data_IF_721931921858
#
_entry.id   IF_721931921858
#
_cell.length_a   1.000
_cell.length_b   1.000
_cell.length_c   1.000
_cell.angle_alpha   90.00
_cell.angle_beta   90.00
_cell.angle_gamma   90.00
#
_symmetry.space_group_name_H-M   'P 1'
#
loop_
_entity.id
_entity.type
_entity.pdbx_description
1 polymer ?
#
# COMPACT_ATOMS: atom_id res chain seq x y z
N UNK A 1 3.59 12.84 11.86
CA UNK A 1 2.42 12.73 11.10
C UNK A 1 0.91 13.47 10.71
N UNK A 2 0.64 14.10 9.39
CA UNK A 2 -0.19 15.34 9.57
C UNK A 2 -1.59 15.21 8.96
N UNK A 3 -2.06 16.39 9.61
CA UNK A 3 -3.97 16.00 9.42
C UNK A 3 -3.78 17.07 7.76
N UNK A 4 -4.51 16.04 6.95
CA UNK A 4 -4.69 16.97 5.44
C UNK A 4 -6.01 17.87 5.63
N UNK A 5 -6.67 18.27 6.83
CA UNK A 5 -7.86 19.31 6.64
C UNK A 5 -8.45 18.61 8.00
N UNK A 6 -10.06 19.23 8.27
CA UNK A 6 -10.73 18.96 8.93
C UNK A 6 -12.00 17.96 9.34
N UNK A 7 -11.63 17.19 8.22
CA UNK A 7 -12.46 16.31 8.59
C UNK A 7 -11.91 14.67 9.10
N UNK A 8 -12.55 14.40 9.94
CA UNK A 8 -12.38 13.01 10.63
C UNK A 8 -11.72 12.15 9.74
N UNK A 9 -11.39 11.45 8.98
CA UNK A 9 -10.84 10.62 7.80
C UNK A 9 -9.92 11.04 6.94
N UNK A 10 -9.29 12.80 7.63
CA UNK A 10 -8.20 13.40 6.42
C UNK A 10 -6.87 12.78 7.51
N UNK A 11 -6.66 11.90 7.86
CA UNK A 11 -5.36 11.66 8.70
C UNK A 11 -4.74 10.60 8.06
N UNK A 12 -3.81 10.53 8.19
CA UNK A 12 -2.91 8.92 7.91
C UNK A 12 -3.24 7.89 8.93
N UNK A 13 -3.28 8.47 10.05
CA UNK A 13 -4.03 7.15 11.27
C UNK A 13 -5.38 6.41 10.88
N UNK A 14 -5.72 7.41 10.20
CA UNK A 14 -7.50 7.02 10.21
C UNK A 14 -7.39 6.28 9.00
N UNK A 15 -6.51 6.43 7.59
CA UNK A 15 -6.36 4.83 6.68
C UNK A 15 -5.70 3.86 7.31
N UNK A 16 -4.85 3.79 8.08
CA UNK A 16 -4.08 2.59 8.52
C UNK A 16 -5.32 1.97 9.53
N UNK A 17 -5.92 2.67 10.28
CA UNK A 17 -6.90 1.50 11.12
C UNK A 17 -8.02 1.05 10.14
N UNK A 18 -8.71 2.11 9.02
CA UNK A 18 -9.67 1.29 8.43
C UNK A 18 -8.74 0.24 7.64
N UNK A 19 -8.21 0.28 7.32
CA UNK A 19 -7.80 -0.60 6.56
C UNK A 19 -7.05 -2.18 7.32
N UNK A 20 -6.36 -1.83 8.87
CA UNK A 20 -6.53 -2.82 9.90
C UNK A 20 -7.56 -3.72 9.90
N UNK A 21 -8.43 -2.94 10.59
CA UNK A 21 -9.96 -3.06 11.13
C UNK A 21 -10.80 -4.11 9.69
N UNK A 22 -10.61 -3.55 8.31
CA UNK A 22 -11.38 -4.42 7.24
C UNK A 22 -10.33 -5.46 6.97
N UNK A 23 -9.29 -5.53 7.21
CA UNK A 23 -8.38 -6.69 7.21
C UNK A 23 -8.06 -7.78 7.74
N UNK A 24 -8.17 -7.40 9.08
CA UNK A 24 -8.98 -8.50 10.35
C UNK A 24 -10.75 -9.02 10.10
N UNK A 25 -11.70 -8.29 9.41
CA UNK A 25 -13.18 -8.52 9.59
C UNK A 25 -13.50 -9.38 8.39
N UNK A 26 -12.13 -9.21 7.17
CA UNK A 26 -11.66 -10.22 6.33
C UNK A 26 -11.32 -11.07 6.69
N UNK A 27 -10.81 -11.21 7.35
CA UNK A 27 -9.77 -12.67 8.00
C UNK A 27 -10.65 -13.54 8.64
N UNK A 28 -12.20 -13.01 9.02
CA UNK A 28 -12.97 -13.72 9.74
C UNK A 28 -13.17 -13.57 11.59
N UNK A 29 -11.95 -12.33 12.11
CA UNK A 29 -12.08 -11.80 13.01
C UNK A 29 -13.34 -10.88 13.49
N UNK A 30 -13.49 -11.59 15.09
CA UNK A 30 -15.16 -10.90 15.54
C UNK A 30 -14.63 -9.93 15.64
N UNK A 31 -15.97 -9.19 15.58
CA UNK A 31 -15.87 -7.51 15.71
C UNK A 31 -15.29 -7.46 16.94
N UNK A 32 -15.52 -7.39 18.44
CA UNK A 32 -14.73 -7.36 19.38
C UNK A 32 -13.30 -7.54 19.65
N UNK A 33 -12.72 -9.17 18.75
CA UNK A 33 -11.25 -9.29 18.74
C UNK A 33 -11.03 -8.35 17.83
N UNK A 34 -11.12 -7.92 16.32
CA UNK A 34 -10.45 -7.12 15.47
C UNK A 34 -10.20 -5.61 16.04
N UNK A 35 -11.61 -5.14 17.25
CA UNK A 35 -11.28 -3.66 17.79
C UNK A 35 -9.99 -3.83 18.58
N UNK A 36 -10.32 -5.17 20.23
CA UNK A 36 -8.82 -5.00 20.56
C UNK A 36 -7.63 -5.07 20.10
N UNK A 37 -7.84 -5.79 18.78
CA UNK A 37 -6.10 -5.71 18.22
C UNK A 37 -5.56 -4.08 17.33
N UNK A 38 -6.20 -3.74 16.76
CA UNK A 38 -6.53 -2.36 16.32
C UNK A 38 -6.09 -1.12 17.19
N UNK A 39 -6.97 -1.63 18.43
CA UNK A 39 -6.68 -0.39 19.75
C UNK A 39 -5.47 -0.97 20.42
N UNK A 40 -5.25 -2.26 20.62
CA UNK A 40 -3.79 -2.34 21.10
C UNK A 40 -2.36 -2.25 19.94
N UNK A 41 -2.55 -2.47 19.15
CA UNK A 41 -1.56 -2.35 18.10
C UNK A 41 -1.18 -0.53 17.90
N UNK A 42 -2.06 0.22 18.03
CA UNK A 42 -2.17 1.81 17.44
C UNK A 42 -2.23 2.12 18.77
N UNK A 43 -2.71 2.34 19.66
CA UNK A 43 -2.24 2.74 21.13
C UNK A 43 -0.80 2.69 21.33
N UNK A 44 -0.14 2.02 20.95
CA UNK A 44 1.25 1.44 21.72
C UNK A 44 2.37 2.10 20.70
N UNK A 45 2.03 2.91 19.42
CA UNK A 45 2.89 3.45 18.80
C UNK A 45 2.64 5.15 18.40
N UNK A 46 1.21 5.43 18.97
CA UNK A 46 0.92 6.95 18.63
C UNK A 46 1.46 7.86 19.36
N UNK A 47 1.67 9.09 19.39
CA UNK A 47 1.53 9.96 20.16
C UNK A 47 0.21 10.47 20.95
N UNK A 48 0.56 11.13 21.90
CA UNK A 48 -0.78 11.87 22.84
C UNK A 48 -1.42 12.65 22.01
N UNK A 49 -0.78 13.56 20.59
CA UNK A 49 -1.45 14.42 20.23
C UNK A 49 -2.10 13.54 18.98
N UNK A 50 -2.28 12.24 19.01
CA UNK A 50 -2.92 11.11 18.00
C UNK A 50 -4.01 10.81 18.19
N UNK A 51 -4.06 10.30 19.22
CA UNK A 51 -4.73 9.89 20.40
C UNK A 51 -6.33 10.28 20.28
N UNK A 52 -6.73 11.50 20.16
CA UNK A 52 -8.05 11.69 19.62
C UNK A 52 -8.31 11.87 18.37
N UNK A 53 -7.40 12.07 17.35
CA UNK A 53 -7.24 11.18 16.00
C UNK A 53 -8.16 9.96 15.97
N UNK A 54 -7.29 9.29 16.52
CA UNK A 54 -7.60 7.35 16.38
C UNK A 54 -8.85 7.47 16.60
N UNK A 55 -9.27 7.76 18.35
CA UNK A 55 -10.50 7.40 18.62
C UNK A 55 -12.01 8.05 17.69
N UNK A 56 -11.69 9.00 17.02
CA UNK A 56 -12.91 9.91 16.80
C UNK A 56 -12.55 8.97 15.17
N UNK A 57 -11.98 8.59 14.32
CA UNK A 57 -11.68 8.09 13.33
C UNK A 57 -12.27 6.41 13.30
N UNK A 58 -11.60 5.88 14.34
CA UNK A 58 -12.36 4.32 14.86
C UNK A 58 -13.55 4.61 14.86
N UNK A 59 -14.03 5.22 15.76
CA UNK A 59 -15.76 5.00 15.96
C UNK A 59 -16.61 5.29 14.62
N UNK A 60 -16.29 6.75 13.86
CA UNK A 60 -16.83 6.75 12.56
C UNK A 60 -16.73 5.55 11.12
N UNK A 61 -15.19 4.86 11.71
CA UNK A 61 -14.83 4.18 10.85
C UNK A 61 -16.08 2.71 11.14
N UNK A 62 -15.73 2.39 12.28
CA UNK A 62 -17.12 1.30 12.72
C UNK A 62 -18.43 1.68 12.65
N UNK A 63 -18.63 2.69 13.02
CA UNK A 63 -20.53 3.68 12.43
C UNK A 63 -20.27 2.94 10.58
N UNK A 64 -19.54 3.25 10.13
CA UNK A 64 -20.06 3.40 8.46
C UNK A 64 -20.24 1.69 8.18
N UNK A 65 -19.03 1.04 8.95
CA UNK A 65 -19.72 -0.30 8.58
C UNK A 65 -20.62 -0.96 9.52
N UNK A 66 -21.33 -0.31 10.19
CA UNK A 66 -22.16 -1.06 10.96
C UNK A 66 -21.72 -1.66 11.72
N UNK A 67 -20.70 -1.58 12.55
CA UNK A 67 -19.98 -1.88 13.62
C UNK A 67 -19.71 -1.57 15.12
N UNK A 68 -20.36 -0.71 15.37
CA UNK A 68 -19.93 0.76 16.24
C UNK A 68 -20.22 -0.34 17.30
N UNK A 69 -19.25 -0.13 18.59
CA UNK A 69 -19.09 -0.55 19.90
C UNK A 69 -19.43 0.10 21.01
N UNK A 70 -19.61 -0.12 21.73
CA UNK A 70 -20.17 1.35 22.71
C UNK A 70 -18.93 1.53 23.46
N UNK A 71 -18.11 1.11 23.85
CA UNK A 71 -16.96 1.21 24.29
C UNK A 71 -15.83 2.68 23.72
N UNK A 72 -15.91 1.99 22.14
CA UNK A 72 -15.58 3.37 20.95
C UNK A 72 -16.14 4.27 20.83
N UNK A 73 -17.22 4.20 20.78
CA UNK A 73 -18.33 5.39 20.92
C UNK A 73 -18.47 6.26 22.03
N UNK A 74 -18.45 5.62 23.27
CA UNK A 74 -18.32 6.31 24.63
C UNK A 74 -17.16 7.17 24.55
N UNK A 75 -15.71 6.63 24.19
CA UNK A 75 -14.80 7.70 23.92
C UNK A 75 -14.74 8.52 23.11
N UNK A 76 -15.34 8.10 21.60
CA UNK A 76 -15.47 9.13 20.82
C UNK A 76 -16.26 10.44 21.46
N UNK A 77 -17.41 9.81 22.00
CA UNK A 77 -18.18 10.99 22.28
C UNK A 77 -17.43 11.87 23.74
N UNK A 78 -16.89 11.47 24.86
CA UNK A 78 -16.50 11.73 25.96
C UNK A 78 -14.86 13.15 24.87
N UNK A 79 -14.61 12.71 24.14
CA UNK A 79 -13.17 13.36 23.09
C UNK A 79 -14.41 14.69 23.03
N UNK A 80 -15.27 14.62 22.11
CA UNK A 80 -16.40 15.59 21.70
C UNK A 80 -16.95 16.23 22.84
N UNK A 81 -17.39 16.05 24.03
CA UNK A 81 -17.86 16.53 25.05
C UNK A 81 -16.46 17.43 25.36
N UNK A 82 -15.56 17.02 25.99
CA UNK A 82 -14.54 17.46 26.19
C UNK A 82 -13.90 18.64 25.62
N UNK A 83 -14.09 18.71 24.08
CA UNK A 83 -13.42 19.25 23.23
C UNK A 83 -11.84 19.24 22.94
N UNK A 84 -11.14 18.08 23.25
CA UNK A 84 -9.55 17.51 23.67
C UNK A 84 -9.39 17.65 22.24
N UNK A 85 -9.99 17.00 21.45
CA UNK A 85 -9.76 17.60 19.74
C UNK A 85 -9.51 18.42 19.23
N UNK A 86 -9.87 19.89 19.91
CA UNK A 86 -10.26 21.26 19.25
C UNK A 86 -8.70 22.33 19.95
N UNK A 87 -7.93 21.34 20.51
CA UNK A 87 -6.85 21.82 21.11
C UNK A 87 -6.09 21.74 20.25
N UNK A 88 -5.53 20.98 19.04
CA UNK A 88 -4.84 21.00 17.94
C UNK A 88 -5.28 22.15 17.03
N UNK A 89 -6.15 22.81 17.11
CA UNK A 89 -6.44 23.48 16.05
C UNK A 89 -7.08 25.16 16.96
N UNK A 90 -6.28 25.59 17.81
CA UNK A 90 -5.92 27.12 18.45
C UNK A 90 -5.52 27.98 17.94
N UNK A 91 -4.59 27.42 16.65
CA UNK A 91 -3.62 28.30 16.24
C UNK A 91 -4.41 28.93 14.98
N UNK A 92 -5.39 28.20 14.76
CA UNK A 92 -6.41 28.86 13.32
C UNK A 92 -7.84 28.19 13.76
N UNK A 93 -8.38 29.83 14.13
CA UNK A 93 -9.92 30.31 14.42
C UNK A 93 -10.87 29.67 13.52
N UNK A 94 -10.12 29.21 12.08
CA UNK A 94 -11.31 29.46 10.91
C UNK A 94 -11.45 27.42 10.83
N UNK A 95 -10.39 27.79 10.98
CA UNK A 95 -10.06 25.75 11.39
C UNK A 95 -10.88 25.08 12.20
N UNK A 96 -10.35 26.02 13.45
CA UNK A 96 -11.00 25.51 14.95
C UNK A 96 -12.34 25.00 14.63
N UNK A 97 -13.21 26.43 13.90
CA UNK A 97 -14.59 26.34 13.83
C UNK A 97 -15.26 25.41 12.92
N UNK A 98 -14.59 25.31 11.75
CA UNK A 98 -15.15 24.23 10.92
C UNK A 98 -14.84 22.74 11.55
N UNK A 99 -13.78 22.45 12.40
CA UNK A 99 -13.94 21.19 12.90
C UNK A 99 -14.97 20.86 14.06
N UNK A 100 -14.95 21.85 14.48
CA UNK A 100 -16.17 21.95 15.48
C UNK A 100 -17.54 21.76 15.10
N UNK A 101 -17.59 22.38 13.91
CA UNK A 101 -18.75 21.68 13.13
C UNK A 101 -18.96 19.96 12.27
N UNK A 102 -17.63 19.77 12.22
CA UNK A 102 -17.12 18.44 11.57
C UNK A 102 -17.55 17.86 12.71
N UNK A 103 -17.42 17.39 14.36
CA UNK A 103 -17.55 17.13 15.41
C UNK A 103 -19.08 16.86 15.81
N UNK A 104 -19.75 17.98 15.81
CA UNK A 104 -21.19 17.98 15.53
C UNK A 104 -22.11 17.14 15.03
N UNK A 105 -21.27 17.59 13.50
CA UNK A 105 -21.99 16.17 12.78
C UNK A 105 -21.38 14.28 13.07
N UNK A 106 -20.36 14.40 13.17
CA UNK A 106 -20.15 13.29 14.07
C UNK A 106 -20.35 12.82 15.06
N UNK A 107 -20.96 13.61 16.18
CA UNK A 107 -21.84 13.65 17.46
C UNK A 107 -23.39 12.65 16.94
N UNK A 108 -24.03 13.63 16.55
CA UNK A 108 -25.21 12.87 15.73
C UNK A 108 -25.33 11.82 15.29
N UNK A 109 -23.96 11.71 14.15
CA UNK A 109 -24.04 10.59 13.57
C UNK A 109 -23.71 9.13 14.76
N UNK A 110 -22.80 9.30 15.44
CA UNK A 110 -22.64 8.32 16.56
C UNK A 110 -24.21 8.06 17.45
N UNK A 111 -24.72 9.26 17.64
CA UNK A 111 -26.56 8.84 18.12
C UNK A 111 -27.54 8.18 17.25
N UNK A 112 -27.04 8.22 16.17
CA UNK A 112 -28.10 7.33 15.38
C UNK A 112 -27.88 6.12 14.95
N UNK A 113 -29.07 5.54 14.95
CA UNK A 113 -28.91 4.38 14.51
C UNK A 113 -27.60 4.09 13.33
N UNK A 114 -26.95 2.68 13.85
CA UNK A 114 -25.95 2.38 12.34
C UNK A 114 -26.33 1.67 11.57
N UNK A 115 -25.60 2.05 10.17
CA UNK A 115 -26.26 1.19 8.91
C UNK A 115 -26.06 -0.60 9.48
N UNK A 116 -26.81 -1.22 8.50
CA UNK A 116 -26.78 -2.84 8.74
C UNK A 116 -25.12 -3.34 7.91
N UNK A 117 -25.11 -4.26 9.46
CA UNK A 117 -23.04 -4.59 8.82
C UNK A 117 -22.76 -4.86 7.90
N UNK A 118 -22.12 -4.67 7.04
CA UNK A 118 -21.35 -4.76 5.76
C UNK A 118 -20.29 -6.06 5.88
N UNK A 119 -20.89 -6.87 4.75
CA UNK A 119 -19.93 -8.07 4.61
C UNK A 119 -18.40 -7.54 3.68
N UNK A 120 -17.45 -7.78 4.62
CA UNK A 120 -16.01 -7.17 4.49
C UNK A 120 -15.25 -8.55 4.17
N UNK A 121 -14.92 -8.69 2.78
CA UNK A 121 -14.20 -10.08 1.88
C UNK A 121 -12.67 -9.45 2.70
N UNK A 122 -12.27 -11.21 2.48
CA UNK A 122 -10.89 -11.48 2.38
C UNK A 122 -9.99 -10.53 1.54
N UNK A 123 -9.10 -9.72 2.24
CA UNK A 123 -8.31 -8.92 0.95
C UNK A 123 -7.14 -9.87 0.10
N UNK A 124 -7.31 -9.68 -1.13
CA UNK A 124 -6.06 -10.78 -1.54
C UNK A 124 -4.60 -9.98 -1.18
N UNK A 125 -3.65 -10.81 -0.88
CA UNK A 125 -2.56 -10.88 -0.35
C UNK A 125 -1.53 -10.99 -1.94
N UNK A 126 -0.57 -10.63 -2.26
CA UNK A 126 0.42 -10.57 -3.05
C UNK A 126 1.56 -11.78 -2.87
N UNK A 127 1.49 -12.70 -3.05
CA UNK A 127 2.53 -13.73 -3.00
C UNK A 127 3.47 -13.61 -4.16
N UNK A 128 5.00 -14.00 -4.16
CA UNK A 128 5.51 -14.57 -5.40
C UNK A 128 6.84 -15.64 -5.07
N UNK A 129 6.66 -16.27 -5.68
CA UNK A 129 7.35 -17.60 -5.62
C UNK A 129 8.90 -17.65 -5.98
N UNK A 130 9.36 -15.84 -6.43
CA UNK A 130 10.38 -15.58 -6.84
C UNK A 130 11.42 -15.56 -5.56
N UNK A 131 12.87 -15.68 -6.06
CA UNK A 131 13.92 -15.87 -4.85
C UNK A 131 14.81 -14.38 -5.73
N UNK A 132 15.57 -13.93 -4.24
CA UNK A 132 17.06 -12.97 -5.15
C UNK A 132 18.01 -13.83 -5.99
N UNK A 133 18.43 -13.43 -6.93
CA UNK A 133 18.88 -13.94 -7.60
C UNK A 133 18.49 -15.15 -8.48
N UNK A 134 17.28 -14.56 -8.71
CA UNK A 134 16.33 -15.65 -10.09
C UNK A 134 16.70 -14.24 -11.22
N UNK A 135 17.04 -14.91 -12.29
CA UNK A 135 16.76 -14.03 -14.17
C UNK A 135 15.35 -14.33 -14.33
N UNK A 136 14.16 -14.05 -14.43
CA UNK A 136 13.47 -14.36 -15.51
C UNK A 136 13.30 -13.87 -16.82
N UNK A 137 12.60 -14.33 -17.53
CA UNK A 137 11.91 -13.66 -19.06
C UNK A 137 10.79 -13.21 -18.64
N UNK A 138 10.47 -12.48 -19.69
CA UNK A 138 9.32 -11.43 -19.33
C UNK A 138 8.97 -11.42 -21.20
N UNK A 139 7.77 -11.92 -21.06
CA UNK A 139 7.09 -12.17 -22.61
C UNK A 139 6.49 -10.88 -22.92
N UNK A 140 6.71 -9.93 -23.42
CA UNK A 140 6.10 -8.61 -23.96
C UNK A 140 4.91 -8.95 -25.02
N UNK A 141 4.05 -8.24 -25.19
CA UNK A 141 2.98 -8.16 -26.31
C UNK A 141 3.32 -8.46 -27.64
N UNK A 142 4.51 -7.98 -28.07
CA UNK A 142 5.19 -8.23 -29.20
C UNK A 142 5.41 -9.86 -29.29
N UNK A 143 5.86 -10.32 -28.31
CA UNK A 143 6.21 -11.67 -28.71
C UNK A 143 7.62 -12.27 -28.27
N UNK A 144 8.29 -11.21 -28.15
CA UNK A 144 9.68 -10.69 -27.63
C UNK A 144 9.82 -11.25 -25.93
N UNK A 145 11.22 -11.16 -25.89
CA UNK A 145 11.34 -11.54 -24.05
C UNK A 145 12.43 -10.51 -23.76
N UNK A 146 12.18 -10.07 -22.60
CA UNK A 146 12.99 -8.80 -21.79
C UNK A 146 13.67 -10.32 -20.73
N UNK A 147 14.60 -9.64 -20.03
CA UNK A 147 15.35 -10.29 -19.12
C UNK A 147 15.26 -9.43 -17.75
N UNK A 148 14.71 -10.07 -16.79
CA UNK A 148 14.56 -8.98 -15.29
C UNK A 148 15.24 -9.95 -13.92
N UNK A 149 16.04 -9.15 -13.47
CA UNK A 149 16.98 -10.29 -12.16
C UNK A 149 16.42 -9.86 -11.11
N UNK A 150 15.95 -10.59 -10.15
CA UNK A 150 15.49 -9.87 -8.24
C UNK A 150 16.47 -9.73 -7.85
N UNK A 151 16.15 -8.42 -7.63
CA UNK A 151 17.14 -8.30 -6.31
C UNK A 151 17.02 -8.08 -5.05
N UNK A 152 15.87 -8.38 -4.48
CA UNK A 152 15.08 -8.35 -3.31
C UNK A 152 13.75 -8.84 -3.36
N UNK A 153 13.01 -9.43 -2.62
CA UNK A 153 11.59 -9.58 -2.17
C UNK A 153 11.34 -8.33 -0.87
N UNK A 154 10.44 -7.31 -1.65
CA UNK A 154 9.89 -6.15 -0.94
C UNK A 154 8.94 -7.47 0.11
N UNK A 155 8.79 -7.10 1.82
CA UNK A 155 7.73 -7.58 2.61
C UNK A 155 7.33 -6.45 2.85
N UNK A 156 6.03 -6.24 2.59
CA UNK A 156 4.78 -5.07 3.34
C UNK A 156 4.19 -5.40 4.63
N UNK A 157 4.10 -4.01 5.41
CA UNK A 157 3.50 -4.45 6.89
C UNK A 157 2.43 -5.21 6.50
N UNK A 158 1.55 -4.78 5.30
CA UNK A 158 0.27 -5.22 4.71
C UNK A 158 0.54 -7.07 4.54
N UNK A 159 1.76 -7.82 5.13
CA UNK A 159 1.60 -8.96 4.24
C UNK A 159 1.83 -9.34 2.80
N UNK A 160 1.96 -8.29 1.87
CA UNK A 160 2.36 -8.39 0.49
C UNK A 160 3.79 -8.53 0.51
N UNK A 161 4.24 -9.48 -0.03
CA UNK A 161 5.21 -9.58 -0.99
C UNK A 161 5.47 -9.96 -2.45
N UNK A 162 6.41 -9.05 -3.03
CA UNK A 162 6.30 -9.06 -4.71
C UNK A 162 7.80 -8.99 -4.80
N UNK A 163 8.38 -9.06 -6.22
CA UNK A 163 10.01 -8.50 -6.69
C UNK A 163 10.34 -7.13 -6.53
N UNK A 164 11.25 -7.10 -6.37
CA UNK A 164 12.21 -6.32 -6.99
C UNK A 164 13.11 -6.56 -8.14
N UNK A 165 12.55 -5.49 -9.35
CA UNK A 165 13.89 -6.10 -10.66
C UNK A 165 14.95 -4.89 -10.51
N UNK A 166 16.01 -5.73 -11.41
CA UNK A 166 16.45 -4.73 -11.82
C UNK A 166 16.34 -5.21 -13.72
N UNK A 167 16.13 -4.11 -14.56
CA UNK A 167 16.37 -4.91 -15.71
C UNK A 167 17.32 -4.60 -16.48
N UNK A 168 17.43 -5.60 -17.35
CA UNK A 168 18.84 -5.86 -18.23
C UNK A 168 18.41 -4.88 -19.78
N UNK A 169 19.31 -4.92 -20.40
CA UNK A 169 19.29 -3.71 -21.60
C UNK A 169 19.29 -5.12 -22.58
N UNK A 170 18.58 -5.89 -22.74
CA UNK A 170 18.54 -6.77 -23.57
C UNK A 170 16.96 -7.35 -24.01
N UNK A 171 16.20 -7.42 -25.20
CA UNK A 171 15.31 -7.70 -26.04
C UNK A 171 15.53 -8.34 -27.23
N UNK A 172 14.97 -10.25 -27.19
CA UNK A 172 14.95 -10.77 -28.14
C UNK A 172 13.82 -12.29 -27.96
N UNK A 173 14.35 -12.85 -29.05
CA UNK A 173 13.33 -14.29 -29.20
C UNK A 173 13.92 -15.16 -28.59
N UNK A 174 14.97 -15.45 -28.45
CA UNK A 174 16.06 -16.78 -28.09
C UNK A 174 16.54 -16.09 -26.35
N UNK A 175 16.34 -16.59 -25.63
CA UNK A 175 16.84 -16.35 -23.85
C UNK A 175 18.67 -16.49 -24.09
N UNK A 176 19.05 -15.86 -23.69
CA UNK A 176 20.56 -15.73 -24.02
C UNK A 176 21.02 -16.82 -22.27
N UNK A 177 21.87 -17.09 -22.75
CA UNK A 177 22.68 -18.42 -21.28
C UNK A 177 23.26 -17.51 -19.94
N UNK A 178 23.31 -18.35 -19.43
CA UNK A 178 23.74 -17.80 -17.99
C UNK A 178 25.20 -17.25 -17.97
N UNK A 179 26.18 -17.21 -18.43
CA UNK A 179 27.19 -16.16 -18.68
C UNK A 179 27.00 -15.12 -19.43
N UNK A 180 26.24 -15.15 -20.51
CA UNK A 180 25.68 -13.53 -21.17
C UNK A 180 24.46 -13.15 -20.14
N UNK A 181 23.60 -14.23 -19.52
CA UNK A 181 22.49 -12.52 -18.46
C UNK A 181 23.32 -11.86 -17.74
N UNK A 182 24.38 -12.62 -16.74
CA UNK A 182 25.23 -12.34 -16.06
C UNK A 182 25.95 -11.01 -16.63
N UNK A 183 26.19 -11.02 -17.53
CA UNK A 183 27.31 -9.65 -18.81
C UNK A 183 26.30 -8.55 -19.19
N UNK A 184 25.20 -9.12 -19.45
CA UNK A 184 23.87 -8.27 -19.82
C UNK A 184 24.44 -6.69 -18.82
N UNK A 185 24.09 -5.40 -20.07
CA UNK A 185 23.94 -4.37 -18.85
C UNK A 185 22.78 -3.72 -18.52
N UNK A 186 22.40 -3.34 -17.67
CA UNK A 186 21.07 -2.82 -17.36
C UNK A 186 20.59 -1.55 -18.40
N UNK A 187 19.43 -1.60 -18.53
CA UNK A 187 18.63 -0.85 -19.15
C UNK A 187 18.64 0.72 -18.50
N UNK A 188 18.87 1.96 -19.38
CA UNK A 188 18.45 3.49 -18.72
C UNK A 188 17.27 4.17 -19.07
N UNK A 189 17.44 4.45 -17.96
CA UNK A 189 15.88 5.46 -18.48
C UNK A 189 15.93 6.76 -18.72
N UNK A 190 15.58 7.23 -19.69
CA UNK A 190 16.21 8.95 -20.41
C UNK A 190 15.03 9.65 -19.78
N UNK A 191 15.00 10.72 -19.21
CA UNK A 191 14.46 11.52 -18.30
C UNK A 191 14.37 12.56 -19.36
N UNK A 192 13.42 13.97 -19.50
CA UNK A 192 13.06 14.69 -19.86
C UNK A 192 14.03 15.87 -20.25
N UNK A 193 14.96 15.82 -19.16
CA UNK A 193 15.95 16.92 -19.35
C UNK A 193 17.32 16.33 -20.12
N UNK A 194 17.01 14.93 -20.86
CA UNK A 194 18.32 14.39 -21.30
C UNK A 194 19.00 13.58 -20.17
N UNK A 195 18.54 13.56 -18.94
CA UNK A 195 19.73 12.90 -18.01
C UNK A 195 19.12 11.18 -17.93
N UNK A 196 20.43 10.06 -18.12
CA UNK A 196 19.81 8.99 -17.81
C UNK A 196 20.49 8.28 -16.70
N UNK A 197 19.49 7.49 -16.01
CA UNK A 197 19.57 6.88 -14.95
C UNK A 197 19.24 5.17 -14.93
N UNK A 198 19.99 4.75 -13.84
CA UNK A 198 19.84 3.28 -13.97
C UNK A 198 18.16 2.86 -12.80
N UNK A 199 17.46 2.17 -13.72
CA UNK A 199 16.01 1.88 -12.91
C UNK A 199 15.83 0.35 -12.05
N UNK A 200 15.35 0.43 -10.66
CA UNK A 200 14.67 -0.37 -10.61
C UNK A 200 13.22 -0.70 -10.49
N UNK A 201 12.15 -1.47 -10.57
CA UNK A 201 10.99 -1.76 -10.08
C UNK A 201 10.66 -2.95 -9.81
N UNK A 202 9.85 -2.09 -8.92
CA UNK A 202 8.90 -3.21 -7.66
C UNK A 202 7.72 -3.59 -8.67
N UNK A 203 7.33 -4.97 -8.91
CA UNK A 203 5.92 -5.40 -9.38
C UNK A 203 5.18 -6.59 -8.55
N UNK A 204 3.61 -5.85 -8.18
CA UNK A 204 3.07 -6.85 -7.69
C UNK A 204 2.01 -7.17 -8.64
N UNK A 205 0.96 -8.17 -8.38
CA UNK A 205 0.00 -8.31 -8.78
C UNK A 205 -0.89 -7.32 -8.26
N UNK A 206 -1.82 -6.69 -8.86
CA UNK A 206 -3.46 -5.88 -8.25
C UNK A 206 -4.61 -6.32 -7.80
N UNK A 207 -4.47 -8.14 -7.98
CA UNK A 207 -5.50 -9.43 -7.68
C UNK A 207 -5.15 -10.27 -8.28
N UNK A 208 -6.03 -11.62 -8.26
CA UNK A 208 -5.91 -12.70 -8.78
C UNK A 208 -5.98 -12.88 -10.02
N UNK A 209 -6.75 -11.76 -10.78
CA UNK A 209 -6.78 -11.86 -12.31
C UNK A 209 -4.89 -11.00 -12.80
N UNK A 210 -4.62 -10.22 -12.05
CA UNK A 210 -3.21 -9.89 -12.42
C UNK A 210 -2.01 -10.72 -12.03
N UNK A 211 -2.06 -11.87 -12.91
CA UNK A 211 -1.17 -13.46 -12.27
C UNK A 211 -0.24 -12.98 -13.83
N UNK A 212 0.77 -13.20 -14.08
CA UNK A 212 1.54 -13.11 -15.03
C UNK A 212 2.41 -14.25 -15.45
N UNK A 213 1.96 -15.65 -14.77
CA UNK A 213 2.47 -16.36 -15.00
C UNK A 213 2.54 -17.40 -16.49
N UNK A 214 1.80 -16.50 -17.76
CA UNK A 214 1.61 -17.41 -19.04
C UNK A 214 2.87 -16.32 -19.39
N UNK A 215 3.35 -15.17 -19.17
CA UNK A 215 4.37 -14.42 -19.82
C UNK A 215 5.94 -14.49 -18.50
N UNK A 216 5.84 -14.99 -17.62
CA UNK A 216 7.14 -15.38 -16.92
C UNK A 216 7.47 -16.52 -16.81
N UNK A 217 8.71 -16.98 -17.57
CA UNK A 217 9.40 -17.90 -16.55
C UNK A 217 11.13 -17.70 -15.85
N UNK A 218 11.25 -18.49 -14.70
CA UNK A 218 12.44 -18.65 -14.32
C UNK A 218 13.40 -18.98 -15.26
N UNK A 219 14.40 -18.56 -15.15
CA UNK A 219 15.41 -18.94 -16.55
C UNK A 219 16.85 -19.57 -16.04
N UNK A 220 17.11 -18.57 -15.17
CA UNK A 220 18.17 -18.95 -14.02
C UNK A 220 18.64 -18.52 -12.86
N UNK A 221 18.90 -19.13 -11.89
CA UNK A 221 19.01 -18.78 -10.40
C UNK A 221 20.06 -18.54 -10.25
N UNK A 222 20.31 -17.87 -9.04
CA UNK A 222 22.02 -17.03 -8.71
C UNK A 222 22.69 -16.35 -9.62
N UNK A 223 21.52 -15.47 -10.11
CA UNK A 223 22.73 -14.23 -11.46
C UNK A 223 23.41 -13.54 -10.33
N UNK A 224 24.04 -12.63 -10.88
CA UNK A 224 24.65 -11.58 -10.15
C UNK A 224 24.05 -10.74 -10.85
N UNK A 225 23.78 -9.71 -9.13
CA UNK A 225 22.94 -8.54 -9.00
C UNK A 225 24.60 -7.13 -9.06
N UNK A 226 23.21 -6.14 -9.77
CA UNK A 226 24.69 -5.15 -10.01
C UNK A 226 23.99 -3.65 -9.31
N UNK A 227 22.60 -3.56 -8.71
CA UNK A 227 21.75 -2.72 -8.13
C UNK A 227 21.32 -3.04 -6.55
N UNK A 228 21.76 -1.93 -5.93
CA UNK A 228 21.47 -2.01 -4.70
C UNK A 228 19.81 -1.95 -4.84
N UNK A 229 19.16 -3.14 -3.39
CA UNK A 229 17.72 -2.75 -3.40
C UNK A 229 17.33 -1.68 -2.88
N UNK A 230 18.28 -1.04 -2.39
CA UNK A 230 17.66 0.42 -1.18
C UNK A 230 16.64 1.29 -2.49
N UNK A 231 15.37 1.79 -1.61
CA UNK A 231 15.32 2.79 -2.43
C UNK A 231 15.97 4.27 -3.43
N UNK A 232 15.79 4.82 -4.23
CA UNK A 232 13.96 4.57 -5.14
C UNK A 232 14.05 3.48 -6.21
N UNK A 233 12.62 3.47 -6.04
CA UNK A 233 12.29 2.34 -6.91
C UNK A 233 10.97 2.70 -7.59
N UNK A 234 10.53 1.92 -8.66
CA UNK A 234 9.31 2.29 -9.25
C UNK A 234 8.32 1.35 -8.78
N UNK A 235 7.23 1.43 -8.58
CA UNK A 235 6.14 0.36 -8.01
C UNK A 235 5.48 0.79 -9.60
N UNK A 236 4.79 -1.23 -9.63
CA UNK A 236 4.29 -0.95 -10.56
C UNK A 236 3.16 -1.96 -10.32
N UNK A 237 1.91 -2.48 -11.09
CA UNK A 237 1.42 -3.91 -11.20
C UNK A 237 1.58 -4.72 -12.27
N UNK A 238 1.41 -5.78 -12.84
CA UNK A 238 1.74 -6.49 -13.64
C UNK A 238 1.21 -6.26 -15.14
N UNK A 239 0.10 -5.26 -15.20
CA UNK A 239 -0.90 -4.52 -16.04
C UNK A 239 -0.19 -3.83 -16.93
N UNK A 240 0.59 -3.20 -15.60
CA UNK A 240 0.94 -2.10 -15.89
C UNK A 240 2.38 -1.63 -17.00
N UNK A 241 3.06 -3.13 -16.29
CA UNK A 241 4.20 -3.01 -16.89
C UNK A 241 4.43 -3.12 -18.27
N UNK A 242 4.00 -3.19 -19.19
CA UNK A 242 4.18 -3.40 -20.66
C UNK A 242 3.70 -2.02 -21.16
N UNK A 243 3.59 -0.72 -20.77
CA UNK A 243 3.25 0.29 -20.74
C UNK A 243 3.96 1.02 -20.00
N UNK A 244 4.44 0.83 -19.46
CA UNK A 244 5.88 1.39 -18.14
C UNK A 244 7.12 1.23 -19.40
N UNK A 245 7.15 -0.45 -19.50
CA UNK A 245 8.52 -0.67 -20.42
C UNK A 245 8.55 0.44 -21.75
N UNK A 246 7.24 0.36 -22.32
CA UNK A 246 7.19 0.93 -23.56
C UNK A 246 7.45 2.84 -23.75
N UNK A 247 6.69 3.38 -22.51
CA UNK A 247 6.84 4.86 -22.29
C UNK A 247 8.50 4.92 -21.83
N UNK A 248 9.27 4.09 -21.29
CA UNK A 248 10.85 4.40 -21.13
C UNK A 248 11.53 4.07 -22.45
N UNK A 249 11.14 3.47 -23.35
CA UNK A 249 11.65 3.08 -24.33
C UNK A 249 12.56 1.98 -24.30
N UNK A 250 11.95 0.89 -23.18
CA UNK A 250 12.66 -0.50 -23.02
C UNK A 250 12.60 -1.82 -24.39
N UNK A 251 11.72 -0.88 -24.89
CA UNK A 251 11.33 -2.28 -26.05
C UNK A 251 11.12 -1.35 -27.53
N UNK A 252 12.29 -0.72 -27.54
CA UNK A 252 12.41 0.16 -28.92
C UNK A 252 13.78 -0.47 -29.45
#
# INVERSE_FOLDING_TARGET
MGAWGVAILSDDIAEDISFRFKDLLGDNYQNEEASRIVIQEHLNEIDDEDITAFWLSFALIQWKLGRLQEEVKDKALDIIDSGADLERWEEDPTLKRRREAVLFKLEEKLNSPQPQAKKIPKRFISETALKIGDAISYQLSSGDFIILKVIDIIEQWTRDRYPLFEICDWIGKEIPSKEQINQLELKKETFADGSQELNKIAVYPAGKRDNPIKRIKVIEEDITIKLDPEPPYTLLTWKELDEYLARNRYTE
#
